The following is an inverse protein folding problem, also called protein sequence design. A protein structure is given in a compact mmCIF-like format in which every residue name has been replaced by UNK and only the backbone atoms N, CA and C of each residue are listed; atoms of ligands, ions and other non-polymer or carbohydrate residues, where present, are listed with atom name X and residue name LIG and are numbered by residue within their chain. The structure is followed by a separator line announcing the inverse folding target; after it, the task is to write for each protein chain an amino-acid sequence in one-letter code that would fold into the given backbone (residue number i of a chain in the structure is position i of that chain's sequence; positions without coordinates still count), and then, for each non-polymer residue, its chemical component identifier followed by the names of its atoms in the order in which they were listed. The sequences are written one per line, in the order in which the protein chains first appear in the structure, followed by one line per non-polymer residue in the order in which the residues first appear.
data_IF_446454565661
#
_entry.id   IF_446454565661
#
_cell.length_a   1.000
_cell.length_b   1.000
_cell.length_c   1.000
_cell.angle_alpha   90.00
_cell.angle_beta   90.00
_cell.angle_gamma   90.00
#
_symmetry.space_group_name_H-M   'P 1'
#
loop_
_entity.id
_entity.type
_entity.pdbx_description
1 polymer ?
#
# COMPACT_ATOMS: atom_id res chain seq x y z
N UNK A 1 7.23 -24.43 12.82
CA UNK A 1 5.86 -24.08 11.84
C UNK A 1 5.32 -25.59 12.19
N UNK A 2 3.98 -25.58 12.14
CA UNK A 2 3.02 -26.64 12.71
C UNK A 2 2.60 -27.44 11.30
N UNK A 3 3.54 -27.88 10.33
CA UNK A 3 2.77 -28.39 8.93
C UNK A 3 2.08 -29.47 9.28
N UNK A 4 1.29 -29.86 8.53
CA UNK A 4 0.35 -31.34 9.17
C UNK A 4 0.17 -31.65 7.51
N UNK A 5 0.43 -33.07 7.44
CA UNK A 5 0.51 -33.82 6.54
C UNK A 5 -0.95 -34.46 6.02
N UNK A 6 -1.79 -34.07 5.19
CA UNK A 6 -2.86 -34.83 4.26
C UNK A 6 -2.76 -35.78 4.00
N UNK A 7 -3.53 -37.16 4.56
CA UNK A 7 -3.26 -38.04 4.33
C UNK A 7 -3.79 -38.54 2.87
N UNK A 8 -3.79 -40.07 2.53
CA UNK A 8 -4.32 -40.01 0.93
C UNK A 8 -5.58 -40.57 1.15
N UNK A 9 -6.57 -39.76 0.55
CA UNK A 9 -7.99 -39.54 0.54
C UNK A 9 -8.50 -38.70 1.47
N UNK A 10 -7.68 -37.99 2.20
CA UNK A 10 -8.01 -36.90 2.83
C UNK A 10 -9.08 -35.93 2.98
N UNK A 11 -9.54 -35.16 3.29
CA UNK A 11 -10.53 -33.82 3.49
C UNK A 11 -9.83 -32.99 3.17
N UNK A 12 -9.70 -31.86 2.58
CA UNK A 12 -9.49 -30.67 2.64
C UNK A 12 -10.66 -29.83 2.38
N UNK A 13 -10.81 -28.30 3.55
CA UNK A 13 -11.31 -28.12 3.97
C UNK A 13 -11.44 -26.83 2.93
N UNK A 14 -12.20 -25.93 2.87
CA UNK A 14 -12.59 -25.03 1.94
C UNK A 14 -11.90 -23.94 2.86
N UNK A 15 -11.31 -22.77 2.55
CA UNK A 15 -10.44 -21.87 2.96
C UNK A 15 -9.05 -21.75 3.77
N UNK A 16 -9.02 -23.09 3.68
CA UNK A 16 -7.73 -23.26 4.72
C UNK A 16 -6.53 -23.03 3.36
N UNK A 17 -5.24 -23.16 3.01
CA UNK A 17 -4.29 -23.21 2.58
C UNK A 17 -3.36 -24.50 2.80
N UNK A 18 -3.14 -25.22 1.62
CA UNK A 18 -2.70 -26.48 1.09
C UNK A 18 -1.56 -26.00 0.42
N UNK A 19 -0.02 -26.91 0.49
CA UNK A 19 0.94 -26.75 -0.42
C UNK A 19 1.12 -28.11 -1.09
N UNK A 20 1.46 -28.22 -2.08
CA UNK A 20 1.39 -29.50 -3.02
C UNK A 20 2.16 -29.59 -4.01
N UNK A 21 2.92 -30.73 -3.35
CA UNK A 21 4.15 -30.96 -4.58
C UNK A 21 4.10 -32.35 -5.34
N UNK A 22 3.81 -32.02 -6.61
CA UNK A 22 3.67 -32.96 -7.56
C UNK A 22 4.98 -33.82 -8.03
N UNK A 23 5.20 -35.12 -7.45
CA UNK A 23 6.45 -36.19 -8.00
C UNK A 23 6.79 -36.25 -9.78
N UNK A 24 5.36 -35.85 -10.56
CA UNK A 24 5.15 -35.83 -11.98
C UNK A 24 4.15 -34.87 -12.02
N UNK A 25 4.16 -34.10 -13.19
CA UNK A 25 3.26 -33.34 -13.94
C UNK A 25 2.12 -34.31 -13.78
N UNK A 26 0.92 -33.73 -13.02
CA UNK A 26 -0.53 -34.94 -12.90
C UNK A 26 -1.84 -33.56 -13.16
N UNK A 27 -2.67 -33.85 -12.96
CA UNK A 27 -3.84 -33.08 -12.88
C UNK A 27 -4.66 -33.88 -11.66
N UNK A 28 -4.23 -32.48 -10.90
CA UNK A 28 -5.22 -32.62 -9.61
C UNK A 28 -6.85 -32.28 -9.93
N UNK A 29 -7.75 -33.21 -9.71
CA UNK A 29 -9.16 -32.86 -9.58
C UNK A 29 -9.76 -32.68 -8.07
N UNK A 30 -10.10 -31.51 -7.38
CA UNK A 30 -10.94 -31.13 -6.40
C UNK A 30 -12.15 -31.98 -6.87
N UNK A 31 -13.36 -32.28 -5.80
CA UNK A 31 -14.36 -32.99 -5.73
C UNK A 31 -15.06 -32.02 -4.48
N UNK A 32 -16.42 -31.74 -4.27
CA UNK A 32 -17.17 -31.64 -3.69
C UNK A 32 -17.25 -32.55 -2.64
N UNK A 33 -17.48 -33.23 -1.33
CA UNK A 33 -18.45 -34.65 -0.32
C UNK A 33 -19.10 -34.79 -1.06
N UNK A 34 -20.24 -33.76 -0.87
CA UNK A 34 -21.78 -33.83 -0.69
C UNK A 34 -22.35 -32.58 -2.01
N UNK A 35 -23.70 -32.56 -1.88
CA UNK A 35 -24.49 -31.06 -2.71
C UNK A 35 -24.70 -30.36 -1.36
N UNK A 36 -24.52 -30.13 -0.17
CA UNK A 36 -24.64 -29.30 0.74
C UNK A 36 -23.19 -28.69 0.55
N UNK A 37 -21.87 -29.31 0.53
CA UNK A 37 -20.39 -28.66 0.41
C UNK A 37 -20.35 -27.55 -1.14
N UNK A 38 -20.93 -28.74 -2.01
CA UNK A 38 -21.32 -27.75 -3.12
C UNK A 38 -22.26 -26.80 -3.41
N UNK A 39 -23.14 -26.62 -2.34
CA UNK A 39 -24.10 -25.62 -2.30
C UNK A 39 -24.13 -24.39 -1.59
N UNK A 40 -22.86 -24.75 -0.45
CA UNK A 40 -22.24 -23.88 0.29
C UNK A 40 -21.50 -22.88 -0.30
N UNK A 41 -20.78 -23.42 -0.93
CA UNK A 41 -19.39 -22.76 -2.13
C UNK A 41 -19.97 -21.67 -3.06
N UNK A 42 -21.22 -22.23 -3.72
CA UNK A 42 -22.24 -20.96 -4.89
C UNK A 42 -23.28 -20.54 -4.34
N UNK A 43 -23.34 -20.95 -2.69
CA UNK A 43 -24.71 -19.95 -1.97
C UNK A 43 -23.88 -18.55 -1.98
N UNK A 44 -24.93 -17.18 -1.58
CA UNK A 44 -24.92 -16.02 -1.25
C UNK A 44 -24.33 -15.87 0.09
N UNK A 45 -24.03 -16.94 0.85
CA UNK A 45 -23.49 -16.47 2.00
C UNK A 45 -22.43 -16.60 1.86
N UNK A 46 -21.71 -15.76 3.21
CA UNK A 46 -20.10 -15.42 3.28
C UNK A 46 -19.28 -17.13 3.84
N UNK A 47 -18.21 -17.34 3.37
CA UNK A 47 -17.43 -18.32 4.11
C UNK A 47 -16.21 -17.87 5.28
N UNK A 48 -16.81 -18.51 6.32
CA UNK A 48 -15.65 -17.81 7.06
C UNK A 48 -14.65 -19.28 7.27
N UNK A 49 -13.65 -18.75 8.29
CA UNK A 49 -12.46 -19.59 8.18
C UNK A 49 -11.88 -19.19 9.70
N UNK A 50 -11.92 -19.89 10.74
CA UNK A 50 -11.42 -19.37 12.29
C UNK A 50 -9.62 -19.50 11.88
N UNK A 51 -8.94 -18.41 12.53
CA UNK A 51 -7.77 -18.49 12.94
C UNK A 51 -7.18 -18.89 13.82
N UNK A 52 -6.08 -19.66 13.55
CA UNK A 52 -5.11 -20.18 14.97
C UNK A 52 -4.33 -19.04 15.26
N UNK A 53 -4.19 -19.27 16.67
CA UNK A 53 -3.20 -18.43 17.78
C UNK A 53 -2.05 -19.38 17.97
N UNK A 54 -0.49 -19.21 17.74
CA UNK A 54 0.09 -19.32 17.62
C UNK A 54 1.37 -18.18 18.45
N UNK A 55 1.94 -18.76 19.81
CA UNK A 55 2.75 -18.04 20.91
C UNK A 55 4.07 -18.23 20.32
N UNK A 56 4.81 -16.74 20.10
CA UNK A 56 6.28 -16.88 19.49
C UNK A 56 6.66 -15.66 20.41
N UNK A 57 8.15 -15.63 20.72
CA UNK A 57 8.98 -14.59 21.31
C UNK A 57 9.19 -13.22 20.64
N UNK A 58 8.90 -13.41 19.29
CA UNK A 58 8.93 -12.16 18.56
C UNK A 58 7.30 -12.06 17.92
N UNK A 59 6.78 -10.64 18.23
CA UNK A 59 5.52 -10.35 17.62
C UNK A 59 5.51 -10.38 16.10
N UNK A 60 6.04 -10.10 15.40
CA UNK A 60 6.37 -10.55 13.71
C UNK A 60 6.52 -12.60 13.52
N UNK A 61 6.84 -13.26 14.30
CA UNK A 61 6.48 -14.56 14.18
C UNK A 61 5.31 -15.46 14.68
N UNK A 62 4.38 -14.30 15.39
CA UNK A 62 3.46 -15.50 16.45
C UNK A 62 2.15 -15.20 15.39
N UNK A 63 1.40 -15.92 15.29
CA UNK A 63 -0.06 -16.02 14.61
C UNK A 63 -0.17 -16.17 13.36
N UNK A 64 0.71 -16.91 12.78
CA UNK A 64 0.84 -16.95 10.89
C UNK A 64 -0.36 -17.94 10.62
N UNK A 65 -0.98 -18.04 9.73
CA UNK A 65 -2.15 -18.62 8.95
C UNK A 65 -2.14 -19.16 7.55
N UNK A 66 -2.19 -20.06 7.29
CA UNK A 66 -2.14 -20.54 5.82
C UNK A 66 -3.42 -20.29 5.46
N UNK A 67 -4.12 -19.51 4.68
CA UNK A 67 -5.45 -19.77 4.01
C UNK A 67 -5.36 -19.74 2.98
N UNK A 68 -6.69 -20.29 2.36
CA UNK A 68 -6.65 -20.12 0.46
C UNK A 68 -8.25 -19.64 0.45
N UNK A 69 -8.38 -18.91 -0.91
CA UNK A 69 -9.55 -18.81 -1.74
C UNK A 69 -10.07 -19.96 -1.33
N UNK A 70 -11.49 -19.58 -0.89
CA UNK A 70 -11.84 -21.02 -0.81
C UNK A 70 -13.21 -21.50 -1.60
N UNK A 71 -13.43 -20.34 -2.83
CA UNK A 71 -13.99 -20.63 -4.24
C UNK A 71 -13.28 -20.63 -5.54
N UNK A 72 -14.02 -21.80 -6.21
CA UNK A 72 -13.03 -22.02 -7.62
C UNK A 72 -13.42 -20.78 -8.53
N UNK A 73 -13.26 -19.71 -8.10
CA UNK A 73 -12.86 -18.50 -9.10
C UNK A 73 -11.99 -17.42 -8.57
N UNK A 74 -11.88 -16.54 -9.40
CA UNK A 74 -11.02 -15.18 -8.50
C UNK A 74 -11.92 -14.44 -7.52
N UNK A 75 -11.18 -13.59 -6.89
CA UNK A 75 -11.95 -12.82 -5.78
C UNK A 75 -10.83 -11.89 -5.07
N UNK A 76 -11.75 -10.88 -5.40
CA UNK A 76 -11.46 -9.53 -4.98
C UNK A 76 -11.09 -9.42 -3.35
N UNK A 77 -10.43 -9.02 -2.80
CA UNK A 77 -9.48 -9.42 -1.59
C UNK A 77 -10.16 -8.01 -0.72
N UNK A 78 -10.76 -6.93 -1.25
CA UNK A 78 -11.37 -6.15 -1.04
C UNK A 78 -12.73 -6.43 -0.26
N UNK A 79 -13.68 -7.46 -0.52
CA UNK A 79 -14.84 -8.12 0.40
C UNK A 79 -14.25 -9.36 1.18
N UNK A 80 -13.46 -9.23 0.90
CA UNK A 80 -12.69 -10.34 2.78
C UNK A 80 -12.79 -9.62 4.24
N UNK A 81 -13.54 -9.72 5.16
CA UNK A 81 -13.67 -8.95 6.63
C UNK A 81 -12.26 -9.56 7.11
N UNK A 82 -11.30 -8.79 6.52
CA UNK A 82 -9.53 -9.20 7.34
C UNK A 82 -9.44 -7.73 6.59
N UNK A 83 -8.54 -6.76 7.28
CA UNK A 83 -8.30 -5.49 7.12
C UNK A 83 -6.21 -5.23 7.10
N UNK A 84 -5.58 -6.69 7.87
CA UNK A 84 -4.51 -6.72 8.02
C UNK A 84 -4.20 -6.74 6.83
N UNK A 85 -2.42 -6.69 6.61
CA UNK A 85 -2.14 -7.46 4.86
C UNK A 85 -1.68 -8.82 4.96
N UNK A 86 -2.20 -9.09 3.59
CA UNK A 86 -1.86 -10.53 3.37
C UNK A 86 -0.32 -10.63 2.66
N UNK A 87 0.53 -12.35 2.93
CA UNK A 87 1.63 -12.43 1.87
C UNK A 87 1.22 -13.03 1.16
N UNK A 88 1.55 -13.27 -0.14
CA UNK A 88 1.15 -14.22 -1.55
C UNK A 88 2.76 -14.57 -1.68
N UNK A 89 2.62 -15.59 -2.65
CA UNK A 89 3.78 -15.86 -3.15
C UNK A 89 3.59 -15.43 -4.34
N UNK A 90 5.09 -14.96 -4.88
CA UNK A 90 4.85 -14.67 -6.76
C UNK A 90 6.36 -15.16 -7.16
N UNK A 91 4.93 -16.05 -8.37
CA UNK A 91 5.24 -17.02 -8.91
C UNK A 91 6.71 -16.63 -9.95
N UNK A 92 6.26 -15.58 -10.88
CA UNK A 92 7.43 -14.55 -11.37
C UNK A 92 8.57 -14.21 -11.36
N UNK A 93 8.50 -13.82 -9.67
CA UNK A 93 9.78 -13.37 -9.12
C UNK A 93 10.14 -13.81 -8.27
N UNK A 94 9.64 -14.84 -7.82
CA UNK A 94 10.14 -16.20 -6.78
C UNK A 94 10.32 -16.25 -5.25
N UNK A 95 9.06 -14.74 -5.01
CA UNK A 95 9.24 -13.85 -3.88
C UNK A 95 7.98 -13.81 -3.04
N UNK A 96 8.32 -13.81 -1.80
CA UNK A 96 7.49 -13.37 -0.86
C UNK A 96 6.41 -11.88 -1.26
N UNK A 97 4.92 -11.65 -1.65
CA UNK A 97 4.96 -10.20 -1.70
C UNK A 97 3.44 -9.88 -0.33
N UNK A 98 4.11 -8.79 0.06
CA UNK A 98 3.09 -8.81 1.36
C UNK A 98 1.73 -7.83 0.16
N UNK A 99 0.82 -7.76 0.58
CA UNK A 99 -0.39 -7.09 -0.07
C UNK A 99 -1.64 -6.53 0.62
N UNK A 100 -1.19 -5.22 0.94
CA UNK A 100 -2.14 -4.48 2.00
C UNK A 100 -3.77 -4.85 1.03
N UNK A 101 -4.96 -5.35 2.12
CA UNK A 101 -6.27 -5.06 1.72
C UNK A 101 -6.61 -3.94 1.57
N UNK A 102 -6.16 -2.43 1.90
CA UNK A 102 -6.55 -1.49 2.04
C UNK A 102 -5.95 -0.50 0.65
N UNK A 103 -4.80 -0.85 0.54
CA UNK A 103 -3.69 -0.06 -0.69
C UNK A 103 -4.15 -0.57 -1.79
N UNK A 104 -4.25 -2.17 -1.94
CA UNK A 104 -3.98 -2.80 -3.45
C UNK A 104 -4.96 -3.60 -3.65
N UNK A 105 -5.27 -3.17 -5.15
CA UNK A 105 -6.76 -3.73 -5.75
C UNK A 105 -6.40 -5.39 -6.27
N UNK A 106 -5.89 -6.06 -5.34
CA UNK A 106 -5.11 -7.36 -5.69
C UNK A 106 -6.65 -8.17 -5.98
N UNK A 107 -6.54 -9.07 -6.60
CA UNK A 107 -7.47 -9.99 -7.06
C UNK A 107 -6.72 -11.84 -6.94
N UNK A 108 -7.31 -12.69 -6.02
CA UNK A 108 -7.02 -13.96 -5.72
C UNK A 108 -7.09 -14.64 -6.52
N UNK A 109 -6.41 -15.54 -7.41
CA UNK A 109 -6.92 -16.62 -8.62
C UNK A 109 -7.80 -17.38 -7.84
N UNK A 110 -7.92 -18.84 -8.68
CA UNK A 110 -8.78 -19.79 -8.07
C UNK A 110 -8.39 -20.50 -7.13
N UNK A 111 -8.47 -20.57 -5.86
CA UNK A 111 -8.33 -21.56 -5.03
C UNK A 111 -6.70 -21.15 -4.62
N UNK A 112 -6.09 -19.82 -4.85
CA UNK A 112 -4.63 -19.14 -4.45
C UNK A 112 -4.86 -19.18 -2.68
N UNK A 113 -3.53 -19.78 -2.67
CA UNK A 113 -3.53 -19.61 -0.67
C UNK A 113 -2.97 -18.41 -0.60
N UNK A 114 -2.57 -17.61 0.26
CA UNK A 114 -1.63 -16.86 1.24
C UNK A 114 -1.21 -16.93 2.70
N UNK A 115 -0.26 -15.73 3.37
CA UNK A 115 -0.30 -16.01 4.60
C UNK A 115 -0.88 -14.75 4.83
N UNK A 116 -1.80 -15.06 6.51
CA UNK A 116 -2.25 -14.19 7.34
C UNK A 116 -1.63 -13.99 8.21
N UNK A 117 -1.23 -12.93 9.44
CA UNK A 117 -1.02 -13.04 10.80
C UNK A 117 -2.47 -12.66 11.24
N UNK A 118 -2.86 -13.35 12.08
CA UNK A 118 -4.17 -13.34 13.75
C UNK A 118 -3.57 -12.10 14.32
N UNK A 119 -3.97 -10.76 13.81
CA UNK A 119 -4.19 -9.75 15.02
C UNK A 119 -4.74 -10.24 16.12
N UNK A 120 -4.53 -9.59 17.46
CA UNK A 120 -5.11 -10.22 18.74
C UNK A 120 -6.57 -10.33 18.92
N UNK A 121 -7.17 -9.05 18.81
CA UNK A 121 -9.03 -9.01 18.58
C UNK A 121 -9.56 -10.27 17.35
N UNK A 122 -8.65 -10.47 16.00
CA UNK A 122 -9.48 -11.16 15.06
C UNK A 122 -9.56 -12.68 15.48
N UNK A 123 -10.49 -13.12 15.24
CA UNK A 123 -10.97 -14.60 15.83
C UNK A 123 -11.39 -15.22 14.18
N UNK A 124 -11.73 -14.65 13.07
CA UNK A 124 -11.98 -15.74 11.94
C UNK A 124 -11.22 -14.63 10.27
N UNK A 125 -11.52 -14.81 9.39
CA UNK A 125 -11.69 -14.18 8.28
C UNK A 125 -12.87 -14.97 7.75
N UNK A 126 -13.62 -13.79 7.06
CA UNK A 126 -14.36 -13.73 6.59
C UNK A 126 -14.49 -13.67 4.53
N UNK A 127 -15.28 -14.47 3.72
CA UNK A 127 -15.28 -14.20 2.18
C UNK A 127 -16.80 -13.94 2.54
N UNK A 128 -16.45 -12.55 1.60
CA UNK A 128 -18.38 -12.43 1.15
C UNK A 128 -18.21 -13.04 -0.08
N UNK A 129 -19.69 -13.49 -0.53
CA UNK A 129 -19.84 -13.48 -1.53
C UNK A 129 -19.55 -12.60 -2.91
N UNK A 130 -20.16 -11.93 -2.53
CA UNK A 130 -19.27 -10.68 -3.22
C UNK A 130 -18.31 -10.00 -4.29
N UNK A 131 -17.23 -10.81 -3.29
CA UNK A 131 -16.05 -10.94 -4.04
C UNK A 131 -15.56 -11.80 -4.91
N UNK A 132 -16.69 -12.51 -5.45
CA UNK A 132 -16.58 -13.45 -5.91
C UNK A 132 -16.16 -12.65 -7.68
N UNK A 133 -15.74 -13.08 -8.53
CA UNK A 133 -15.84 -13.06 -10.20
C UNK A 133 -14.99 -13.78 -10.91
N UNK A 134 -15.38 -13.13 -12.22
CA UNK A 134 -14.68 -14.55 -13.51
C UNK A 134 -12.99 -14.02 -13.96
N UNK A 135 -13.14 -12.98 -14.24
CA UNK A 135 -11.85 -12.50 -14.29
C UNK A 135 -10.95 -11.22 -13.42
N UNK A 136 -9.74 -11.09 -13.51
CA UNK A 136 -8.95 -10.25 -13.00
C UNK A 136 -9.06 -8.81 -12.73
N UNK A 137 -10.21 -8.11 -13.36
CA UNK A 137 -10.96 -6.66 -13.53
C UNK A 137 -10.82 -6.34 -12.28
N UNK A 138 -10.52 -5.44 -12.30
CA UNK A 138 -10.95 -4.63 -10.53
C UNK A 138 -12.24 -3.38 -11.04
N UNK A 139 -13.13 -4.09 -10.34
CA UNK A 139 -14.52 -4.04 -10.14
C UNK A 139 -15.00 -2.07 -9.55
N UNK A 140 -15.71 -1.88 -9.95
CA UNK A 140 -15.95 -0.61 -9.05
C UNK A 140 -16.90 -1.40 -7.82
N UNK A 141 -16.17 -0.72 -6.57
CA UNK A 141 -16.56 -1.01 -5.65
C UNK A 141 -17.77 -0.46 -4.92
N UNK A 142 -18.61 -0.96 -4.63
CA UNK A 142 -20.34 -0.16 -4.53
C UNK A 142 -20.16 0.17 -2.80
N UNK A 143 -19.51 -0.93 -2.05
CA UNK A 143 -18.99 -0.25 -0.79
C UNK A 143 -17.91 0.48 -0.03
N UNK A 144 -17.95 1.82 0.53
CA UNK A 144 -16.58 2.25 0.73
C UNK A 144 -16.18 1.62 2.19
N UNK A 145 -15.26 1.17 2.41
CA UNK A 145 -14.55 0.70 3.57
C UNK A 145 -14.10 2.03 4.15
N UNK A 146 -13.75 2.06 5.78
CA UNK A 146 -14.19 3.38 6.58
C UNK A 146 -12.61 4.00 5.64
N UNK A 147 -13.03 5.29 5.40
CA UNK A 147 -11.98 6.23 5.03
C UNK A 147 -10.36 6.41 4.93
N UNK A 148 -9.54 5.94 4.50
CA UNK A 148 -8.25 6.02 5.13
C UNK A 148 -7.75 7.30 5.23
N UNK A 149 -7.05 7.37 6.47
CA UNK A 149 -6.75 8.92 7.04
C UNK A 149 -6.24 9.26 5.87
N UNK A 150 -6.66 10.78 5.69
CA UNK A 150 -6.01 11.50 4.70
C UNK A 150 -4.88 12.33 4.73
N UNK A 151 -4.29 12.02 6.22
CA UNK A 151 -2.69 12.57 6.62
C UNK A 151 -1.76 11.08 6.01
N UNK A 152 -2.45 9.79 5.48
CA UNK A 152 -1.76 8.73 5.48
C UNK A 152 -0.83 8.89 3.99
N UNK A 153 -0.02 8.68 4.04
CA UNK A 153 1.11 8.30 2.73
C UNK A 153 1.54 7.02 2.24
N UNK A 154 1.84 6.63 1.27
CA UNK A 154 2.30 5.45 1.09
C UNK A 154 3.26 5.38 -0.39
N UNK A 155 4.29 4.69 0.18
CA UNK A 155 5.41 4.64 -0.95
C UNK A 155 5.79 2.99 -1.35
N UNK A 156 5.68 2.89 -2.45
CA UNK A 156 6.10 1.17 -3.32
C UNK A 156 7.66 1.48 -3.16
N UNK A 157 8.22 1.12 -3.03
CA UNK A 157 9.80 0.46 -3.33
C UNK A 157 10.07 -0.49 -4.10
N UNK A 158 10.91 -0.61 -5.31
CA UNK A 158 11.53 -1.93 -6.02
C UNK A 158 12.70 -1.71 -5.82
N UNK A 159 13.38 -3.65 -6.10
CA UNK A 159 14.76 -3.63 -6.27
C UNK A 159 14.76 -4.62 -7.27
N UNK A 160 15.38 -4.51 -8.49
CA UNK A 160 15.79 -5.35 -9.35
C UNK A 160 16.94 -5.67 -9.98
N UNK A 161 17.89 -6.95 -10.11
CA UNK A 161 18.75 -7.10 -11.13
C UNK A 161 18.71 -7.52 -12.32
N UNK A 162 17.22 -7.11 -13.19
CA UNK A 162 17.17 -7.29 -14.46
C UNK A 162 16.44 -8.83 -15.01
N UNK A 163 16.34 -9.86 -14.02
CA UNK A 163 15.40 -11.00 -14.20
C UNK A 163 13.98 -10.97 -12.88
N UNK A 164 14.42 -10.46 -12.49
CA UNK A 164 13.48 -10.16 -11.16
C UNK A 164 13.76 -9.37 -9.97
N UNK A 165 12.30 -8.82 -9.60
CA UNK A 165 11.89 -7.78 -8.88
C UNK A 165 11.40 -8.41 -7.88
N UNK A 166 11.87 -7.28 -6.55
CA UNK A 166 11.45 -7.32 -5.10
C UNK A 166 10.89 -6.16 -4.73
N UNK A 167 9.89 -6.39 -3.86
CA UNK A 167 9.06 -5.04 -3.38
C UNK A 167 9.08 -5.05 -1.73
N UNK A 168 9.10 -3.63 -0.99
CA UNK A 168 8.66 -3.32 0.25
C UNK A 168 8.19 -1.69 0.39
N UNK A 169 7.01 -1.74 1.29
CA UNK A 169 6.37 -0.20 1.42
C UNK A 169 6.73 0.03 2.44
N UNK A 170 6.70 1.37 2.38
CA UNK A 170 6.56 2.54 3.79
C UNK A 170 5.34 3.00 3.47
N UNK A 171 4.61 3.20 4.77
CA UNK A 171 3.22 3.85 5.00
C UNK A 171 3.90 4.90 6.32
N UNK A 172 3.75 5.83 5.79
CA UNK A 172 3.73 7.10 6.94
C UNK A 172 2.42 7.37 7.08
N UNK A 173 1.83 7.23 8.30
CA UNK A 173 0.68 7.25 9.18
C UNK A 173 0.64 8.05 10.50
N UNK A 174 0.05 8.91 10.91
CA UNK A 174 0.57 9.48 12.12
C UNK A 174 -0.40 8.92 13.39
N UNK A 175 -0.98 7.77 13.27
CA UNK A 175 -1.75 7.11 13.87
C UNK A 175 -1.19 5.80 14.52
N UNK A 176 -0.06 5.18 13.56
CA UNK A 176 0.45 3.67 13.95
C UNK A 176 1.88 4.16 14.92
N UNK A 177 2.35 3.25 15.00
CA UNK A 177 3.37 3.09 16.61
C UNK A 177 4.93 3.19 15.46
N UNK A 178 6.08 3.42 16.15
CA UNK A 178 7.59 2.90 15.92
C UNK A 178 7.54 1.15 15.81
N UNK A 179 6.60 0.85 16.57
CA UNK A 179 6.29 -1.12 17.15
C UNK A 179 6.00 -1.55 16.17
N UNK A 180 6.05 -2.69 15.93
CA UNK A 180 5.17 -3.90 15.32
C UNK A 180 4.06 -4.18 15.26
N UNK A 181 2.75 -3.58 14.74
CA UNK A 181 1.74 -4.17 14.73
C UNK A 181 0.92 -4.90 13.72
N UNK A 182 1.14 -6.00 13.58
CA UNK A 182 0.48 -7.33 13.09
C UNK A 182 -1.04 -6.34 12.13
N UNK A 183 -1.58 -5.54 12.56
CA UNK A 183 -2.71 -4.75 12.29
C UNK A 183 -2.66 -3.94 10.96
N UNK A 184 -0.89 -3.47 10.69
CA UNK A 184 -0.93 -2.51 9.68
C UNK A 184 0.59 -2.85 9.05
N UNK A 185 1.54 -3.55 9.61
CA UNK A 185 2.69 -4.28 9.25
C UNK A 185 2.86 -5.81 9.03
N UNK A 186 3.57 -5.55 7.76
CA UNK A 186 4.22 -7.22 7.55
C UNK A 186 5.15 -7.37 7.70
N UNK A 187 5.62 -8.21 8.03
CA UNK A 187 6.73 -8.96 8.36
C UNK A 187 7.75 -9.56 7.15
N UNK A 188 8.37 -9.42 6.21
CA UNK A 188 9.22 -9.77 5.16
C UNK A 188 9.45 -10.88 5.21
N UNK A 189 8.88 -11.89 4.48
CA UNK A 189 8.97 -13.80 4.23
C UNK A 189 10.30 -13.70 3.02
N UNK A 190 11.62 -14.22 3.56
CA UNK A 190 12.47 -14.50 3.11
C UNK A 190 12.53 -15.86 1.73
N UNK A 191 12.76 -15.33 0.47
CA UNK A 191 12.41 -16.20 -0.11
C UNK A 191 13.69 -17.79 0.01
N UNK A 192 13.13 -18.60 -0.56
CA UNK A 192 14.27 -20.16 -0.08
C UNK A 192 15.15 -19.85 -1.33
N UNK A 193 14.52 -19.41 -2.55
CA UNK A 193 15.55 -19.39 -4.03
C UNK A 193 16.29 -18.23 -3.20
N UNK A 194 17.75 -18.71 -3.33
CA UNK A 194 19.06 -17.74 -3.03
C UNK A 194 19.55 -16.52 -4.27
N UNK A 195 18.93 -17.04 -5.41
CA UNK A 195 19.13 -16.65 -6.81
C UNK A 195 18.63 -15.08 -6.75
N UNK A 196 17.11 -14.63 -6.11
CA UNK A 196 16.49 -13.67 -6.56
C UNK A 196 16.93 -12.74 -5.52
N UNK A 197 16.86 -11.36 -6.21
CA UNK A 197 17.01 -9.90 -4.99
C UNK A 197 15.73 -10.47 -4.12
N UNK A 198 16.05 -9.17 -2.98
CA UNK A 198 15.19 -8.83 -1.59
C UNK A 198 14.96 -8.49 -1.39
N UNK A 199 14.18 -7.16 -0.92
CA UNK A 199 13.94 -5.90 -0.28
C UNK A 199 13.06 -5.74 0.37
N UNK A 200 14.04 -4.73 1.76
CA UNK A 200 12.94 -4.90 2.84
C UNK A 200 13.40 -3.68 3.52
N UNK A 201 13.05 -2.91 4.44
CA UNK A 201 12.88 -2.30 5.31
C UNK A 201 13.37 -2.42 6.82
N UNK A 202 14.26 -2.13 7.63
CA UNK A 202 14.39 -2.55 9.18
C UNK A 202 14.33 -1.42 10.64
N UNK A 203 13.77 -2.07 11.36
CA UNK A 203 13.94 -0.90 12.58
C UNK A 203 15.09 -1.37 13.19
N UNK A 204 14.80 -0.64 14.49
CA UNK A 204 15.93 -0.53 15.17
C UNK A 204 16.75 -1.85 15.68
N UNK A 205 15.60 -2.96 16.05
CA UNK A 205 15.45 -4.19 16.42
C UNK A 205 16.33 -5.47 15.51
N UNK A 206 16.80 -4.72 14.18
CA UNK A 206 17.13 -5.60 13.30
C UNK A 206 15.77 -6.47 12.56
N UNK A 207 14.46 -6.17 12.84
CA UNK A 207 13.11 -6.60 12.47
C UNK A 207 13.19 -6.57 10.61
N UNK A 208 13.07 -7.42 9.66
CA UNK A 208 12.62 -7.17 8.46
C UNK A 208 11.47 -6.93 8.20
N UNK A 209 10.96 -5.72 7.56
CA UNK A 209 9.25 -5.64 6.82
C UNK A 209 9.01 -5.81 5.43
N UNK A 210 8.24 -6.09 4.70
CA UNK A 210 7.37 -6.05 3.95
C UNK A 210 6.52 -5.02 3.62
N UNK A 211 6.40 -4.48 4.79
CA UNK A 211 5.25 -3.36 4.56
C UNK A 211 5.20 -2.27 6.33
N UNK A 212 6.10 -1.57 6.40
CA UNK A 212 6.68 -1.05 7.52
C UNK A 212 5.30 0.23 7.73
N UNK A 213 4.31 0.23 7.98
CA UNK A 213 3.08 1.65 8.77
C UNK A 213 4.00 1.97 10.32
N UNK A 214 4.18 3.10 9.74
CA UNK A 214 4.55 4.06 10.99
C UNK A 214 4.42 5.81 10.98
N UNK A 215 4.49 6.30 11.80
CA UNK A 215 5.04 7.51 12.06
C UNK A 215 5.90 8.07 11.56
N UNK A 216 6.14 9.30 10.69
CA UNK A 216 7.26 10.17 10.18
C UNK A 216 8.56 10.27 10.86
N UNK A 217 8.22 10.35 12.15
CA UNK A 217 9.47 10.54 13.56
C UNK A 217 10.21 11.46 12.95
N UNK A 218 11.51 11.12 12.29
CA UNK A 218 12.99 12.32 11.52
C UNK A 218 12.65 11.71 10.06
N UNK A 219 12.15 11.48 9.32
CA UNK A 219 11.96 10.91 7.74
C UNK A 219 12.68 9.59 7.82
N UNK A 220 13.31 9.09 8.89
CA UNK A 220 14.39 8.26 8.38
C UNK A 220 14.37 6.59 8.42
N UNK A 221 14.32 5.83 7.59
CA UNK A 221 13.72 4.47 7.20
C UNK A 221 15.18 3.76 6.65
N UNK A 222 15.88 2.69 7.38
CA UNK A 222 16.55 1.79 7.11
C UNK A 222 16.42 1.19 6.02
N UNK A 223 17.17 0.47 5.32
CA UNK A 223 16.38 0.03 3.92
C UNK A 223 17.72 -1.35 3.80
N UNK A 224 17.36 -2.56 3.77
CA UNK A 224 18.38 -3.70 3.61
C UNK A 224 18.12 -4.45 2.74
N UNK A 225 18.55 -4.88 2.05
CA UNK A 225 18.97 -5.79 0.92
C UNK A 225 19.26 -7.50 1.21
N UNK A 226 18.89 -8.21 0.25
CA UNK A 226 19.66 -9.38 -0.14
C UNK A 226 19.63 -9.68 -1.31
N UNK A 227 20.86 -9.28 -1.80
CA UNK A 227 21.61 -9.67 -3.20
C UNK A 227 21.41 -10.95 -3.44
N UNK A 228 21.01 -12.02 -4.57
CA UNK A 228 20.86 -13.10 -5.02
C UNK A 228 22.52 -13.61 -5.63
N UNK A 229 22.88 -12.85 -6.14
CA UNK A 229 24.03 -12.59 -7.18
C UNK A 229 25.05 -11.25 -7.00
N UNK A 230 26.52 -11.59 -7.10
CA UNK A 230 27.05 -10.63 -7.24
C UNK A 230 26.52 -9.66 -8.55
N UNK A 231 26.05 -8.75 -8.50
CA UNK A 231 25.84 -7.89 -10.07
C UNK A 231 25.56 -6.58 -9.83
N UNK A 232 24.57 -5.94 -10.59
CA UNK A 232 23.92 -4.78 -10.69
C UNK A 232 22.45 -4.69 -10.25
N UNK A 233 22.24 -3.70 -9.67
CA UNK A 233 20.75 -3.96 -8.88
C UNK A 233 20.53 -2.49 -9.03
N UNK A 234 18.78 -2.12 -9.28
CA UNK A 234 18.52 -0.87 -9.58
C UNK A 234 17.34 -1.12 -8.42
N UNK A 235 17.17 0.48 -7.54
CA UNK A 235 16.49 0.68 -6.05
C UNK A 235 15.46 1.79 -7.17
N UNK A 236 14.08 1.81 -7.34
CA UNK A 236 13.39 2.84 -7.64
C UNK A 236 12.04 2.88 -6.61
N UNK A 237 11.53 4.09 -6.65
CA UNK A 237 10.13 4.58 -6.39
C UNK A 237 9.44 3.79 -7.03
N UNK A 238 8.47 2.95 -7.54
CA UNK A 238 7.93 2.42 -7.82
C UNK A 238 6.51 3.28 -8.21
N UNK A 239 5.68 4.03 -6.79
CA UNK A 239 4.39 4.53 -6.77
C UNK A 239 4.66 5.58 -5.37
N UNK A 240 3.91 6.48 -5.25
CA UNK A 240 3.31 6.79 -3.97
C UNK A 240 2.13 7.85 -4.16
N UNK A 241 0.91 7.25 -2.90
CA UNK A 241 -0.22 7.69 -3.04
C UNK A 241 -0.81 9.28 -3.40
N UNK A 242 0.83 10.21 -2.72
CA UNK A 242 0.40 11.59 -2.82
C UNK A 242 2.09 11.85 -3.27
N UNK A 243 2.01 12.84 -4.20
CA UNK A 243 3.47 13.61 -4.64
C UNK A 243 4.38 14.05 -3.19
N UNK A 244 5.04 13.23 -2.85
CA UNK A 244 5.94 13.18 -2.03
C UNK A 244 6.81 14.60 -2.17
N UNK A 245 7.04 15.56 -1.16
CA UNK A 245 8.32 16.60 -1.56
C UNK A 245 9.40 16.00 -2.15
N UNK A 246 9.82 15.02 -0.89
CA UNK A 246 11.08 14.50 -1.30
C UNK A 246 11.59 13.17 -0.82
N UNK A 247 12.13 12.13 -2.15
CA UNK A 247 12.03 10.87 -1.44
C UNK A 247 13.81 10.45 -1.96
N UNK A 248 14.60 10.88 -1.19
CA UNK A 248 16.19 10.59 -0.94
C UNK A 248 16.45 9.47 -0.45
N UNK A 249 17.04 9.01 -1.21
CA UNK A 249 18.25 7.31 -0.68
C UNK A 249 19.58 8.42 -0.60
N UNK A 250 20.27 7.41 0.37
CA UNK A 250 21.65 7.62 1.02
C UNK A 250 22.34 6.41 0.50
N UNK A 251 23.25 6.28 -0.18
CA UNK A 251 23.63 4.82 -0.42
C UNK A 251 25.26 5.28 0.92
N UNK A 252 25.20 4.66 1.94
CA UNK A 252 26.51 5.31 2.56
C UNK A 252 27.66 4.44 2.55
N UNK A 253 27.52 3.62 1.46
CA UNK A 253 29.14 3.01 0.78
C UNK A 253 29.81 3.94 -0.08
N UNK A 254 29.19 4.96 -0.79
CA UNK A 254 29.41 5.76 -1.58
C UNK A 254 29.51 7.42 -1.29
N UNK A 255 28.29 7.56 -0.04
CA UNK A 255 28.04 8.49 0.05
C UNK A 255 27.23 9.67 -0.49
N UNK A 256 26.69 8.89 -1.98
CA UNK A 256 25.82 9.21 -2.82
C UNK A 256 24.31 9.21 -2.22
N UNK A 257 23.66 10.49 -2.68
CA UNK A 257 22.80 10.78 -2.60
C UNK A 257 21.89 10.62 -3.63
N UNK A 258 20.56 10.21 -3.81
CA UNK A 258 19.43 10.31 -5.20
C UNK A 258 18.19 10.69 -4.68
N UNK A 259 17.50 10.93 -5.57
CA UNK A 259 16.05 11.51 -5.51
C UNK A 259 15.43 10.64 -6.62
N UNK A 260 14.58 9.52 -5.33
CA UNK A 260 14.06 8.60 -6.12
C UNK A 260 12.69 9.08 -6.13
N UNK A 261 11.98 10.12 -6.18
CA UNK A 261 11.21 10.81 -6.63
C UNK A 261 11.26 11.29 -8.15
N UNK A 262 12.44 11.47 -8.97
CA UNK A 262 12.71 12.01 -9.82
C UNK A 262 13.25 10.71 -10.78
N UNK A 263 14.28 10.11 -10.19
CA UNK A 263 14.90 8.87 -10.61
C UNK A 263 15.16 7.65 -10.08
N UNK A 264 15.88 6.70 -10.41
CA UNK A 264 16.10 5.25 -9.67
C UNK A 264 17.47 5.83 -9.52
N UNK A 265 18.25 4.44 -8.40
CA UNK A 265 19.77 4.37 -7.86
C UNK A 265 20.03 3.07 -8.59
N UNK A 266 20.79 2.49 -9.06
CA UNK A 266 21.69 1.90 -9.84
C UNK A 266 23.05 1.33 -9.25
N UNK A 267 23.28 1.06 -8.82
CA UNK A 267 24.87 -0.15 -8.06
C UNK A 267 25.00 -0.80 -8.50
N UNK A 268 26.38 -1.80 -7.83
CA UNK A 268 26.74 -3.12 -7.53
C UNK A 268 26.95 -3.30 -6.00
N UNK A 269 26.30 -4.50 -6.10
CA UNK A 269 26.32 -5.87 -5.18
C UNK A 269 26.92 -6.71 -4.60
N UNK A 270 27.94 -7.36 -3.75
CA UNK A 270 28.45 -8.92 -3.54
C UNK A 270 27.28 -9.61 -3.53
N UNK A 271 27.24 -10.94 -3.45
CA UNK A 271 26.24 -11.45 -3.06
C UNK A 271 25.74 -11.53 -1.34
N UNK A 272 24.19 -11.53 -1.07
CA UNK A 272 24.22 -11.84 0.72
C UNK A 272 23.90 -10.72 1.21
N UNK A 273 23.77 -10.31 2.34
CA UNK A 273 22.44 -9.19 3.16
C UNK A 273 23.57 -8.51 2.81
N UNK A 274 22.61 -7.36 2.83
CA UNK A 274 23.52 -5.76 2.74
C UNK A 274 22.54 -4.76 3.77
N UNK A 275 22.45 -5.11 5.25
CA UNK A 275 21.88 -3.96 5.78
C UNK A 275 22.15 -2.78 6.61
N UNK A 276 23.61 -2.13 6.28
CA UNK A 276 23.69 -0.93 6.86
C UNK A 276 23.91 0.20 5.57
N UNK A 277 23.87 -0.02 4.24
CA UNK A 277 24.36 0.74 3.59
C UNK A 277 23.21 1.91 3.07
N UNK A 278 21.56 1.59 3.26
CA UNK A 278 20.94 2.26 2.49
C UNK A 278 19.85 2.80 3.28
N UNK A 279 19.81 4.18 3.31
CA UNK A 279 18.79 4.71 4.02
C UNK A 279 18.05 5.50 2.80
N UNK A 280 16.91 5.65 3.57
CA UNK A 280 15.41 6.44 2.91
C UNK A 280 15.34 7.28 3.93
N UNK A 281 15.39 8.84 3.41
CA UNK A 281 14.51 10.35 3.92
C UNK A 281 14.07 10.66 3.36
N UNK A 282 12.74 9.99 3.80
CA UNK A 282 11.32 10.80 3.44
C UNK A 282 10.71 12.02 3.95
N UNK A 283 10.12 13.02 3.02
CA UNK A 283 9.71 14.26 3.13
C UNK A 283 8.50 14.34 2.99
N UNK A 284 6.90 14.18 3.66
CA UNK A 284 5.77 14.49 3.52
C UNK A 284 4.86 15.40 3.10
N UNK A 285 4.69 16.22 2.58
CA UNK A 285 3.87 17.34 2.75
C UNK A 285 2.87 16.97 3.97
N UNK A 286 3.00 17.07 4.98
CA UNK A 286 1.61 17.59 6.49
C UNK A 286 0.70 18.74 5.45
N UNK A 287 -0.26 17.70 4.80
CA UNK A 287 -1.43 18.86 4.57
C UNK A 287 -1.91 19.06 6.28
N UNK A 288 -0.82 20.16 6.83
CA UNK A 288 -1.42 20.46 8.24
C UNK A 288 -2.57 21.69 8.10
N UNK A 289 -3.58 21.36 7.76
CA UNK A 289 -4.41 22.56 7.46
C UNK A 289 -4.09 23.63 8.27
N UNK A 290 -3.88 24.52 7.17
CA UNK A 290 -3.28 26.12 7.73
C UNK A 290 -1.89 26.18 8.65
N UNK A 291 -0.91 25.90 8.30
CA UNK A 291 -0.07 26.64 8.79
C UNK A 291 -0.34 27.69 8.86
N UNK A 292 -0.62 28.32 10.23
CA UNK A 292 -0.33 29.64 10.52
C UNK A 292 0.81 30.37 10.65
N UNK A 293 1.47 30.49 8.81
CA UNK A 293 2.45 31.74 9.25
C UNK A 293 1.88 33.06 9.48
N UNK A 294 2.69 33.23 10.23
CA UNK A 294 2.45 34.38 10.86
C UNK A 294 3.31 35.45 10.10
N UNK A 295 2.85 34.92 8.78
CA UNK A 295 3.02 36.43 7.95
C UNK A 295 1.59 36.83 7.44
N UNK A 296 1.20 37.64 8.31
CA UNK A 296 -0.07 38.22 8.01
C UNK A 296 -0.22 39.05 7.01
N UNK A 297 0.37 38.53 5.35
CA UNK A 297 0.28 39.19 4.58
C UNK A 297 0.04 37.78 3.45
N UNK A 298 0.17 36.64 3.42
CA UNK A 298 -0.22 35.46 2.23
C UNK A 298 -1.89 35.42 2.04
N UNK A 299 -1.72 35.24 1.05
CA UNK A 299 -3.25 35.12 0.02
C UNK A 299 -3.80 34.23 0.16
N UNK A 300 -5.02 34.05 0.41
CA UNK A 300 -5.33 32.62 0.85
C UNK A 300 -7.07 32.22 -0.20
N UNK A 301 -7.35 31.24 -0.82
CA UNK A 301 -8.23 31.30 -1.25
C UNK A 301 -8.73 29.79 -1.30
N UNK A 302 -10.23 30.51 -0.61
CA UNK A 302 -11.24 28.88 -0.67
C UNK A 302 -12.48 28.99 -1.15
N UNK A 303 -13.26 27.54 -1.35
CA UNK A 303 -14.45 27.24 -1.60
C UNK A 303 -15.62 27.81 -0.93
N UNK A 304 -16.42 28.42 -1.24
CA UNK A 304 -17.66 28.43 -0.61
C UNK A 304 -18.83 28.17 -1.53
N UNK A 305 -20.33 27.43 -1.26
CA UNK A 305 -21.17 27.06 -1.87
C UNK A 305 -21.71 28.65 -2.89
N UNK A 306 -21.39 27.93 -4.31
CA UNK A 306 -21.48 28.71 -5.46
C UNK A 306 -19.93 29.87 -5.61
N UNK A 307 -19.36 30.06 -4.68
CA UNK A 307 -18.87 31.39 -5.03
C UNK A 307 -16.89 30.83 -4.59
N UNK A 308 -15.83 31.83 -5.19
CA UNK A 308 -14.87 31.68 -4.37
C UNK A 308 -14.49 32.99 -3.26
N UNK A 309 -13.68 32.55 -2.11
CA UNK A 309 -13.62 33.22 -1.15
C UNK A 309 -12.22 33.88 -1.07
N UNK A 310 -11.88 35.05 -1.21
CA UNK A 310 -10.04 35.29 -1.58
C UNK A 310 -10.03 36.59 -0.65
N UNK A 311 -8.60 36.13 0.57
CA UNK A 311 -8.08 36.45 1.20
C UNK A 311 -6.95 37.00 1.09
N UNK A 312 -6.75 38.44 0.46
CA UNK A 312 -5.07 38.90 0.01
C UNK A 312 -5.01 40.38 0.07
N UNK A 313 -4.17 41.21 -0.17
CA UNK A 313 -3.43 42.14 -0.34
C UNK A 313 -4.56 43.52 -0.96
N UNK A 314 -5.14 44.37 -0.14
CA UNK A 314 -6.08 45.87 -0.81
C UNK A 314 -4.65 46.03 -2.36
N UNK A 315 -4.94 46.49 -3.51
CA UNK A 315 -3.91 46.36 -4.58
C UNK A 315 -3.64 44.66 -5.92
N UNK A 316 -3.66 43.44 -4.83
CA UNK A 316 -3.46 42.37 -5.49
C UNK A 316 -3.63 42.38 -7.11
N UNK A 317 -4.07 42.01 -7.91
CA UNK A 317 -4.32 41.65 -9.27
C UNK A 317 -5.11 39.58 -8.71
N UNK A 318 -6.16 39.74 -8.46
CA UNK A 318 -6.78 38.56 -8.98
C UNK A 318 -7.19 38.05 -9.94
N UNK A 319 -6.46 37.05 -10.63
CA UNK A 319 -7.29 36.34 -11.90
C UNK A 319 -7.84 34.60 -11.56
N UNK A 320 -9.21 34.66 -12.18
CA UNK A 320 -9.57 33.13 -12.15
C UNK A 320 -9.91 32.99 -13.12
N UNK A 321 -9.52 31.26 -13.52
CA UNK A 321 -9.43 31.18 -15.05
C UNK A 321 -10.42 29.83 -14.53
N UNK A 322 -11.34 29.19 -15.35
CA UNK A 322 -11.72 27.38 -15.62
C UNK A 322 -10.63 26.51 -15.87
N UNK A 323 -11.06 25.51 -16.26
CA UNK A 323 -10.41 24.31 -16.81
C UNK A 323 -9.66 24.44 -18.25
N UNK A 324 -10.24 25.08 -19.04
CA UNK A 324 -9.82 25.41 -20.46
C UNK A 324 -9.23 26.38 -20.39
N UNK A 325 -8.76 26.83 -19.39
CA UNK A 325 -7.74 27.95 -19.30
C UNK A 325 -8.48 29.61 -19.58
N UNK A 326 -10.13 28.89 -19.75
CA UNK A 326 -10.61 30.83 -20.27
C UNK A 326 -11.04 31.93 -19.36
N UNK A 327 -10.35 33.13 -18.72
CA UNK A 327 -10.39 33.64 -17.44
C UNK A 327 -11.86 33.77 -17.32
N UNK A 328 -12.60 33.54 -15.87
CA UNK A 328 -13.76 33.98 -15.89
C UNK A 328 -14.05 35.35 -14.87
N UNK A 329 -12.99 35.65 -14.74
CA UNK A 329 -12.78 37.21 -13.77
C UNK A 329 -11.55 37.82 -13.25
N UNK A 330 -11.25 38.87 -13.54
CA UNK A 330 -10.11 39.23 -13.27
C UNK A 330 -10.18 40.83 -12.78
N UNK A 331 -10.00 40.81 -11.91
CA UNK A 331 -10.18 42.05 -10.64
C UNK A 331 -8.61 42.96 -10.01
N UNK A 332 -8.37 44.21 -9.33
CA UNK A 332 -7.32 44.54 -8.61
C UNK A 332 -8.61 44.34 -7.43
N UNK A 333 -8.02 43.78 -6.24
CA UNK A 333 -8.33 43.93 -5.10
C UNK A 333 -8.18 45.29 -4.23
N UNK A 334 -9.86 45.54 -3.83
CA UNK A 334 -9.74 46.49 -3.01
C UNK A 334 -9.95 47.11 -1.33
N UNK A 335 -10.01 45.65 -1.22
CA UNK A 335 -10.25 45.18 0.54
C UNK A 335 -9.80 43.88 0.77
N UNK A 336 -9.19 43.74 1.82
CA UNK A 336 -8.38 42.43 2.12
C UNK A 336 -9.08 41.33 2.22
N UNK A 337 -10.33 41.38 1.85
CA UNK A 337 -11.44 40.07 1.58
C UNK A 337 -12.16 40.21 0.45
N UNK A 338 -12.73 38.93 -0.16
CA UNK A 338 -13.95 39.49 -1.23
C UNK A 338 -13.99 38.29 -1.81
N UNK A 339 -15.38 37.91 -1.81
CA UNK A 339 -16.46 37.25 -2.50
C UNK A 339 -16.48 37.02 -4.09
N UNK A 340 -16.61 36.18 -4.71
CA UNK A 340 -16.27 35.80 -6.29
C UNK A 340 -17.65 35.05 -6.53
N UNK A 341 -18.42 34.77 -6.98
CA UNK A 341 -19.62 34.46 -7.38
C UNK A 341 -19.52 33.64 -8.70
N UNK A 342 -19.18 32.48 -8.35
CA UNK A 342 -18.82 31.12 -9.67
C UNK A 342 -19.90 30.25 -10.01
N UNK A 343 -20.19 29.80 -11.28
CA UNK A 343 -20.91 28.31 -11.32
C UNK A 343 -20.03 27.16 -10.60
N UNK A 344 -20.43 26.26 -10.56
CA UNK A 344 -20.27 24.75 -9.90
C UNK A 344 -18.83 24.75 -10.47
N UNK A 345 -17.69 24.12 -10.24
CA UNK A 345 -16.67 23.65 -10.85
C UNK A 345 -15.32 23.91 -10.76
N UNK A 346 -14.24 23.21 -10.75
CA UNK A 346 -12.51 23.34 -11.14
C UNK A 346 -12.34 25.06 -11.46
N UNK A 347 -11.35 25.89 -11.00
CA UNK A 347 -10.94 27.19 -11.08
C UNK A 347 -8.99 27.05 -10.81
N UNK A 348 -8.79 27.76 -11.58
CA UNK A 348 -7.38 28.52 -11.14
C UNK A 348 -7.59 29.60 -10.73
N UNK A 349 -7.28 29.93 -9.59
CA UNK A 349 -6.86 31.24 -9.08
C UNK A 349 -5.53 32.23 -9.02
N UNK A 350 -5.12 32.77 -9.30
CA UNK A 350 -3.96 33.71 -9.39
C UNK A 350 -3.71 34.81 -8.81
N UNK A 351 -3.08 35.11 -7.56
CA UNK A 351 -3.07 36.34 -6.87
C UNK A 351 -1.32 36.30 -6.96
N UNK A 352 -1.12 37.81 -7.31
CA UNK A 352 0.72 37.93 -7.80
C UNK A 352 0.86 36.90 -8.31
N UNK A 353 1.87 36.32 -7.50
CA UNK A 353 3.01 35.04 -7.87
C UNK A 353 2.14 33.57 -7.47
N UNK A 354 1.10 33.70 -6.13
CA UNK A 354 0.77 32.32 -6.23
C UNK A 354 -0.32 32.13 -7.29
N UNK A 355 -0.32 30.73 -6.81
CA UNK A 355 -1.49 29.82 -7.92
C UNK A 355 -2.07 28.73 -6.91
N UNK A 356 -3.70 29.14 -7.20
CA UNK A 356 -4.64 28.49 -5.97
C UNK A 356 -5.16 27.40 -7.02
N UNK A 357 -5.49 26.39 -6.62
CA UNK A 357 -6.49 25.37 -7.55
C UNK A 357 -7.65 24.82 -6.78
N UNK A 358 -8.97 25.39 -7.08
CA UNK A 358 -10.40 25.48 -6.00
C UNK A 358 -11.06 24.11 -6.82
N UNK A 359 -11.92 23.83 -6.12
CA UNK A 359 -12.91 23.09 -6.66
C UNK A 359 -14.34 24.11 -6.00
N UNK A 360 -14.71 24.42 -6.91
CA UNK A 360 -16.49 25.05 -6.18
C UNK A 360 -17.57 24.37 -5.96
N UNK A 361 -18.40 23.97 -5.02
CA UNK A 361 -19.14 22.58 -5.33
C UNK A 361 -21.05 23.72 -5.09
N UNK A 362 -22.22 22.99 -4.87
CA UNK A 362 -23.22 23.90 -4.95
C UNK A 362 -23.58 24.11 -3.71
#
# INVERSE_FOLDING_TARGET
GNWKDVPAGGTLQAGTGYIIQPNKQTQLTLKAINNDNKNRLFSGNALKRTLDEYASEFAHNASWNFIGNPYPCFYDIYYMDYTSPITIWDTRNRTYTAVSTEDDNYILSPMQAFFIQKPVETKEISFSAEGRQLDTAVRQRTTTRSAVSPDRTVFNFTLEDGTYTDRTRVVINPEASMDYEMSRDAAKFMSDDKDVPQLFTLDATGRYYAINERPLGNGIVSVGIYAGKAGTYTLSLADATVTADEVVLTDKQTGSETRLDLDSYTFTAEAGFCTDRFELRLTTRTITGIEESHDTNAAQVTAGAGQILISAQPGDEVRVCNVTGQVVERRILTQSSTSLPVAPGFYIVTIGKETFKIMVIK
#
